data_IF_496512544917
#
_entry.id   IF_496512544917
#
_cell.length_a   1.000
_cell.length_b   1.000
_cell.length_c   1.000
_cell.angle_alpha   90.00
_cell.angle_beta   90.00
_cell.angle_gamma   90.00
#
_symmetry.space_group_name_H-M   'P 1'
#
loop_
_entity.id
_entity.type
_entity.pdbx_description
1 polymer ?
#
# COMPACT_ATOMS: atom_id res chain seq x y z
N UNK A 1 -12.15 -16.77 14.74
CA UNK A 1 -12.91 -16.57 16.08
C UNK A 1 -14.33 -16.03 16.56
N UNK A 2 -14.72 -16.06 17.13
CA UNK A 2 -15.70 -15.58 17.19
C UNK A 2 -16.51 -14.26 17.45
N UNK A 3 -17.59 -13.80 16.86
CA UNK A 3 -17.97 -12.46 16.76
C UNK A 3 -18.46 -12.48 18.03
N UNK A 4 -19.42 -12.85 18.98
CA UNK A 4 -19.48 -12.90 20.62
C UNK A 4 -18.48 -12.60 21.50
N UNK A 5 -17.07 -13.13 21.05
CA UNK A 5 -15.85 -13.39 21.40
C UNK A 5 -15.25 -11.65 21.47
N UNK A 6 -15.43 -11.51 20.15
CA UNK A 6 -15.18 -10.06 19.59
C UNK A 6 -15.81 -8.51 20.15
N UNK A 7 -17.32 -8.78 20.24
CA UNK A 7 -18.01 -8.23 20.58
C UNK A 7 -17.76 -8.02 22.07
N UNK A 8 -17.35 -8.81 23.07
CA UNK A 8 -16.93 -8.78 24.03
C UNK A 8 -15.62 -8.21 24.88
N UNK A 9 -14.96 -8.61 24.23
CA UNK A 9 -13.54 -7.47 24.15
C UNK A 9 -14.03 -6.15 24.29
N UNK A 10 -14.49 -5.82 22.91
CA UNK A 10 -14.72 -4.42 22.20
C UNK A 10 -15.20 -3.74 23.52
N UNK A 11 -16.79 -4.11 23.84
CA UNK A 11 -17.51 -3.49 24.55
C UNK A 11 -16.39 -3.14 26.17
N UNK A 12 -15.62 -4.58 26.42
CA UNK A 12 -15.15 -4.02 27.81
C UNK A 12 -13.91 -2.97 27.79
N UNK A 13 -13.22 -3.08 26.50
CA UNK A 13 -12.62 -1.72 25.94
C UNK A 13 -13.51 -0.20 26.05
N UNK A 14 -14.59 -0.29 26.45
CA UNK A 14 -15.42 0.96 26.22
C UNK A 14 -15.59 1.46 24.75
N UNK A 15 -15.68 0.42 23.78
CA UNK A 15 -16.75 0.81 22.75
C UNK A 15 -17.85 0.19 22.40
N UNK A 16 -18.53 1.56 22.48
CA UNK A 16 -20.07 1.76 21.71
C UNK A 16 -20.12 1.00 19.77
N UNK A 17 -20.37 -0.45 19.94
CA UNK A 17 -20.36 -0.73 18.83
C UNK A 17 -22.33 -0.50 17.86
N UNK A 18 -22.25 -0.41 16.51
CA UNK A 18 -23.05 0.38 15.80
C UNK A 18 -22.61 -1.26 14.50
N UNK A 19 -23.97 -2.46 14.37
CA UNK A 19 -23.67 -3.63 13.68
C UNK A 19 -24.02 -3.23 12.24
N UNK A 20 -23.40 -3.25 11.49
CA UNK A 20 -23.35 -3.21 10.15
C UNK A 20 -23.02 -4.57 9.53
N UNK A 21 -23.99 -5.35 9.26
CA UNK A 21 -23.55 -6.58 8.93
C UNK A 21 -22.39 -7.53 8.87
N UNK A 22 -21.59 -7.87 8.16
CA UNK A 22 -20.26 -8.59 8.59
C UNK A 22 -19.36 -7.38 9.58
N UNK A 23 -19.14 -6.49 9.72
CA UNK A 23 -18.20 -5.78 10.81
C UNK A 23 -19.11 -5.04 11.67
N UNK A 24 -18.49 -4.90 12.43
CA UNK A 24 -18.60 -3.26 13.87
C UNK A 24 -18.48 -2.21 13.43
N UNK A 25 -18.78 -1.37 13.18
CA UNK A 25 -18.44 -0.08 13.67
C UNK A 25 -18.36 0.96 14.66
N UNK A 26 -17.49 2.28 15.16
CA UNK A 26 -17.38 2.46 16.32
C UNK A 26 -15.99 3.79 15.93
N UNK A 27 -16.53 4.45 16.98
CA UNK A 27 -15.37 5.53 16.94
C UNK A 27 -13.88 5.04 17.58
N UNK A 28 -12.93 5.54 17.21
CA UNK A 28 -12.09 5.00 17.90
C UNK A 28 -12.18 5.39 19.02
N UNK A 29 -11.17 4.70 20.45
CA UNK A 29 -11.09 5.58 21.49
C UNK A 29 -9.49 5.43 21.98
N UNK A 30 -8.68 5.64 20.94
CA UNK A 30 -6.63 5.95 21.15
C UNK A 30 -6.91 7.23 20.77
N UNK A 31 -7.60 7.93 20.08
CA UNK A 31 -7.89 9.14 19.79
C UNK A 31 -9.29 10.11 19.20
N UNK A 32 -8.68 11.77 19.48
CA UNK A 32 -9.93 11.99 19.38
C UNK A 32 -10.91 11.85 18.06
N UNK A 33 -12.27 11.84 18.32
CA UNK A 33 -13.13 11.71 16.73
C UNK A 33 -14.47 11.71 17.24
N UNK A 34 -15.17 12.83 16.14
CA UNK A 34 -15.89 13.16 15.62
C UNK A 34 -17.23 11.96 15.21
N UNK A 35 -17.09 10.85 14.70
CA UNK A 35 -17.55 10.35 14.18
C UNK A 35 -17.12 8.60 14.63
N UNK A 36 -18.53 8.01 14.99
CA UNK A 36 -18.92 7.25 15.39
C UNK A 36 -19.17 5.83 14.93
N UNK A 37 -18.81 6.09 13.30
CA UNK A 37 -18.33 4.72 12.14
C UNK A 37 -17.08 4.86 11.43
N UNK A 38 -15.87 5.62 11.86
CA UNK A 38 -14.76 5.31 11.51
C UNK A 38 -13.91 4.52 11.46
N UNK A 39 -13.89 3.56 12.73
CA UNK A 39 -13.12 2.44 12.85
C UNK A 39 -14.31 1.56 12.28
N UNK A 40 -13.50 0.45 11.57
CA UNK A 40 -14.21 -0.75 11.14
C UNK A 40 -13.96 -2.19 12.06
N UNK A 41 -14.07 -3.10 12.13
CA UNK A 41 -13.84 -4.29 12.72
C UNK A 41 -14.76 -5.47 12.16
N UNK A 42 -13.69 -6.45 11.56
CA UNK A 42 -15.20 -7.24 10.97
C UNK A 42 -15.23 -8.67 12.15
N UNK A 43 -15.96 -8.95 11.90
CA UNK A 43 -16.55 -9.84 13.20
C UNK A 43 -16.02 -10.99 13.18
N UNK A 44 -15.63 -11.76 12.43
CA UNK A 44 -15.06 -13.13 12.18
C UNK A 44 -13.93 -13.42 12.38
N UNK A 45 -12.90 -12.24 12.08
CA UNK A 45 -11.21 -12.16 12.26
C UNK A 45 -10.90 -11.12 13.64
N UNK A 46 -11.24 -9.89 13.74
CA UNK A 46 -11.36 -9.31 14.56
C UNK A 46 -10.56 -8.08 13.77
N UNK A 47 -10.23 -8.16 12.48
CA UNK A 47 -9.35 -7.08 11.79
C UNK A 47 -9.85 -5.67 11.64
N UNK A 48 -9.28 -5.29 12.00
CA UNK A 48 -9.76 -3.67 11.90
C UNK A 48 -9.03 -2.21 11.34
N UNK A 49 -9.73 -1.35 10.78
CA UNK A 49 -9.57 -0.66 9.95
C UNK A 49 -10.07 1.21 10.17
N UNK A 50 -8.90 1.73 10.90
CA UNK A 50 -9.23 3.21 10.90
C UNK A 50 -9.24 4.03 9.41
N UNK A 51 -10.68 4.47 8.82
CA UNK A 51 -10.19 5.06 7.77
C UNK A 51 -9.73 6.69 8.07
N UNK A 52 -10.03 7.53 9.25
CA UNK A 52 -9.48 8.36 8.95
C UNK A 52 -7.71 8.22 8.63
N UNK A 53 -7.43 7.70 10.13
CA UNK A 53 -5.69 7.68 9.87
C UNK A 53 -5.47 6.84 8.91
N UNK A 54 -6.22 5.71 8.36
CA UNK A 54 -5.47 4.66 7.33
C UNK A 54 -4.56 3.39 7.68
N UNK A 55 -4.73 3.69 9.43
CA UNK A 55 -3.94 2.07 10.11
C UNK A 55 -5.04 1.39 9.69
N UNK A 56 -4.42 0.08 9.84
CA UNK A 56 -4.85 -1.16 10.44
C UNK A 56 -4.34 -2.44 10.86
N UNK A 57 -5.16 -3.24 11.87
CA UNK A 57 -4.66 -4.34 12.46
C UNK A 57 -5.43 -5.34 12.59
N UNK A 58 -5.04 -6.53 13.68
CA UNK A 58 -5.51 -7.25 14.44
C UNK A 58 -6.20 -7.33 15.72
N UNK A 59 -6.69 -7.61 16.64
CA UNK A 59 -7.32 -7.37 17.77
C UNK A 59 -6.49 -7.13 19.05
N UNK A 60 -5.07 -7.76 18.90
CA UNK A 60 -4.35 -7.44 19.44
C UNK A 60 -4.01 -5.99 19.39
N UNK A 61 -3.63 -5.49 18.08
CA UNK A 61 -3.11 -4.51 18.34
C UNK A 61 -3.88 -3.07 18.54
N UNK A 62 -5.58 -3.29 18.29
CA UNK A 62 -6.50 -2.49 18.55
C UNK A 62 -6.50 -2.21 20.13
N UNK A 63 -6.54 -3.52 21.09
CA UNK A 63 -6.09 -3.85 22.71
C UNK A 63 -5.24 -2.72 22.91
N UNK A 64 -3.92 -2.65 22.02
CA UNK A 64 -2.38 -2.33 22.53
C UNK A 64 -3.04 -0.79 22.20
N UNK A 65 -3.51 -0.42 21.10
CA UNK A 65 -3.86 1.15 20.76
C UNK A 65 -4.32 1.49 22.37
N UNK A 66 -5.56 0.71 22.49
CA UNK A 66 -6.91 1.42 22.99
C UNK A 66 -6.04 1.47 24.83
N UNK A 67 -5.36 0.36 25.17
CA UNK A 67 -5.02 0.37 26.33
C UNK A 67 -3.59 1.44 26.53
N UNK A 68 -3.32 1.70 25.88
CA UNK A 68 -2.05 2.28 25.70
C UNK A 68 -0.65 1.52 26.63
N UNK A 69 -1.02 0.31 25.93
CA UNK A 69 -0.02 -0.70 26.88
C UNK A 69 1.04 -1.39 25.43
N UNK A 70 2.01 -2.47 26.12
CA UNK A 70 2.92 -2.97 25.61
C UNK A 70 1.98 -4.51 24.59
N UNK A 71 2.47 -5.46 23.85
CA UNK A 71 1.99 -6.31 23.07
C UNK A 71 1.45 -7.40 24.25
N UNK A 72 2.71 -7.78 25.23
CA UNK A 72 2.18 -9.26 25.89
C UNK A 72 0.93 -8.35 27.11
N UNK A 73 0.69 -7.29 27.45
CA UNK A 73 -0.24 -7.11 28.35
C UNK A 73 -1.47 -6.52 27.65
N UNK A 74 -1.92 -6.19 26.31
CA UNK A 74 -2.85 -6.81 25.49
C UNK A 74 -2.84 -8.96 25.14
N UNK A 75 -1.77 -9.06 25.18
CA UNK A 75 -2.56 -10.75 24.65
C UNK A 75 -2.68 -10.87 25.91
N UNK A 76 -2.43 -11.10 27.18
CA UNK A 76 -2.86 -11.26 28.92
C UNK A 76 -4.34 -10.27 29.14
N UNK A 77 -5.34 -9.29 28.42
CA UNK A 77 -5.31 -8.96 28.34
C UNK A 77 -6.92 -9.83 27.63
N UNK A 78 -6.75 -10.37 26.45
CA UNK A 78 -7.53 -10.77 25.22
C UNK A 78 -7.74 -12.71 26.27
N UNK A 79 -6.30 -12.96 26.44
CA UNK A 79 -6.34 -14.10 27.13
C UNK A 79 -7.52 -13.80 28.60
N UNK A 80 -7.58 -12.86 29.38
CA UNK A 80 -8.32 -13.50 30.35
C UNK A 80 -10.04 -13.08 30.17
N UNK A 81 -9.94 -13.16 29.10
CA UNK A 81 -11.90 -13.04 28.12
C UNK A 81 -12.14 -14.05 27.75
N UNK A 82 -11.58 -15.77 28.02
CA UNK A 82 -11.90 -16.62 28.04
C UNK A 82 -11.73 -17.73 26.16
N UNK A 83 -10.43 -16.95 25.90
CA UNK A 83 -10.21 -17.76 24.71
C UNK A 83 -9.03 -19.20 24.99
N UNK A 84 -9.97 -20.46 25.10
CA UNK A 84 -9.11 -21.49 25.69
C UNK A 84 -8.27 -22.09 24.35
N UNK A 85 -8.09 -20.77 23.04
CA UNK A 85 -7.52 -21.62 22.03
C UNK A 85 -6.09 -20.67 22.18
N UNK A 86 -4.73 -21.40 21.81
CA UNK A 86 -3.62 -20.48 21.62
C UNK A 86 -3.83 -19.67 20.54
N UNK A 87 -3.92 -18.41 20.47
CA UNK A 87 -3.34 -17.69 19.41
C UNK A 87 -2.67 -18.28 18.71
N UNK A 88 -3.28 -18.96 17.49
CA UNK A 88 -2.08 -19.09 16.30
C UNK A 88 -2.01 -17.76 15.95
N UNK A 89 -0.44 -17.19 16.10
CA UNK A 89 0.01 -16.13 15.31
C UNK A 89 -0.15 -16.68 14.03
N UNK A 90 -1.32 -15.85 13.75
CA UNK A 90 -2.09 -15.45 11.59
C UNK A 90 -0.45 -14.35 11.81
N UNK A 91 0.88 -15.08 11.66
CA UNK A 91 1.37 -14.08 11.44
C UNK A 91 0.85 -12.92 9.75
N UNK A 92 0.74 -12.04 10.00
CA UNK A 92 -0.28 -11.50 9.09
C UNK A 92 0.51 -12.12 7.63
N UNK A 93 -0.71 -12.83 6.90
CA UNK A 93 -0.22 -13.40 5.73
C UNK A 93 0.49 -12.01 4.80
N UNK A 94 1.73 -12.03 5.01
CA UNK A 94 2.46 -11.37 4.03
C UNK A 94 1.98 -11.82 3.02
N UNK A 95 0.48 -11.41 2.14
CA UNK A 95 0.47 -11.58 1.00
C UNK A 95 1.51 -11.13 0.29
N UNK A 96 1.79 -12.47 -0.41
CA UNK A 96 3.05 -12.78 -1.37
C UNK A 96 2.50 -11.57 -2.33
N UNK A 97 3.53 -10.79 -2.27
CA UNK A 97 3.37 -9.39 -3.18
C UNK A 97 3.36 -10.39 -4.48
N UNK A 98 1.92 -10.43 -5.07
CA UNK A 98 2.27 -11.12 -6.76
C UNK A 98 3.80 -10.18 -7.28
N UNK A 99 4.69 -11.36 -7.67
CA UNK A 99 5.43 -10.71 -8.40
C UNK A 99 5.31 -11.34 -9.97
N UNK A 100 5.84 -9.84 -10.63
CA UNK A 100 5.49 -9.97 -11.97
C UNK A 100 6.11 -10.54 -12.71
N UNK A 101 5.93 -11.20 -14.28
CA UNK A 101 6.97 -12.07 -14.39
C UNK A 101 7.97 -11.05 -15.23
N UNK A 102 9.02 -10.91 -15.23
CA UNK A 102 10.32 -9.78 -15.73
C UNK A 102 10.23 -10.19 -17.38
N UNK A 103 9.64 -11.09 -18.07
CA UNK A 103 9.72 -11.54 -19.13
C UNK A 103 9.12 -10.04 -20.23
N UNK A 104 8.15 -9.55 -19.29
CA UNK A 104 7.36 -8.51 -19.93
C UNK A 104 8.55 -7.40 -19.80
N UNK A 105 9.25 -7.33 -19.30
CA UNK A 105 9.96 -6.08 -19.28
C UNK A 105 10.86 -6.17 -20.47
N UNK A 106 11.70 -7.14 -20.81
CA UNK A 106 12.31 -7.62 -22.28
C UNK A 106 11.95 -7.71 -23.58
N UNK A 107 10.43 -6.89 -23.51
CA UNK A 107 9.37 -6.59 -24.81
C UNK A 107 9.19 -5.51 -24.47
N UNK A 108 9.94 -4.65 -23.83
CA UNK A 108 9.78 -3.27 -23.88
C UNK A 108 10.71 -2.55 -25.20
N UNK A 109 10.65 -1.87 -25.73
CA UNK A 109 11.25 -1.17 -26.78
C UNK A 109 11.81 0.58 -26.31
N UNK A 110 12.96 0.00 -26.20
CA UNK A 110 13.44 1.74 -26.24
C UNK A 110 13.06 2.69 -27.20
N UNK A 111 12.65 3.69 -27.07
CA UNK A 111 11.82 4.63 -27.92
C UNK A 111 11.76 5.83 -26.99
N UNK A 112 12.78 6.55 -26.66
CA UNK A 112 12.50 7.92 -25.80
C UNK A 112 12.23 8.89 -25.57
N UNK A 113 11.77 9.00 -27.45
CA UNK A 113 11.05 10.59 -28.26
C UNK A 113 10.40 10.99 -27.03
N UNK A 114 8.84 10.26 -26.33
CA UNK A 114 8.37 11.28 -25.55
C UNK A 114 8.66 11.83 -24.14
N UNK A 115 9.70 11.49 -23.74
CA UNK A 115 10.71 11.88 -22.81
C UNK A 115 12.16 12.36 -23.00
N UNK A 116 12.50 12.39 -23.95
CA UNK A 116 12.89 13.87 -24.65
C UNK A 116 12.99 14.65 -25.10
N UNK A 117 11.77 14.81 -25.65
CA UNK A 117 11.22 16.01 -25.75
C UNK A 117 10.56 17.05 -24.60
N UNK A 118 10.97 16.24 -23.45
CA UNK A 118 10.52 17.29 -22.35
C UNK A 118 11.59 16.78 -21.20
N UNK A 119 12.86 17.29 -22.20
CA UNK A 119 13.96 17.18 -21.31
C UNK A 119 14.54 16.76 -20.52
N UNK A 120 13.82 14.80 -20.58
CA UNK A 120 14.43 13.97 -19.95
C UNK A 120 15.87 13.02 -20.91
N UNK A 121 16.90 13.06 -20.36
CA UNK A 121 18.33 12.11 -20.97
C UNK A 121 17.93 11.07 -21.40
N UNK A 122 18.50 10.14 -22.46
CA UNK A 122 18.78 8.72 -22.56
C UNK A 122 19.25 8.05 -20.82
N UNK A 123 20.15 8.79 -20.45
CA UNK A 123 21.03 8.09 -19.73
C UNK A 123 20.01 8.32 -18.41
N UNK A 124 19.20 9.07 -17.82
CA UNK A 124 18.51 9.28 -17.19
C UNK A 124 17.21 7.73 -17.21
N UNK A 125 16.84 7.98 -18.63
CA UNK A 125 15.61 6.90 -18.68
C UNK A 125 16.11 5.13 -18.58
N UNK A 126 17.52 5.00 -18.80
CA UNK A 126 18.20 3.50 -18.99
C UNK A 126 18.31 3.46 -17.26
N UNK A 127 18.51 4.32 -16.07
CA UNK A 127 18.86 4.42 -15.24
C UNK A 127 17.72 3.88 -14.65
N UNK A 128 16.45 4.03 -14.92
CA UNK A 128 14.95 3.82 -14.15
C UNK A 128 14.51 2.50 -15.14
N UNK A 129 15.15 2.15 -15.90
CA UNK A 129 14.80 0.63 -17.18
C UNK A 129 13.34 0.73 -17.65
N UNK A 130 13.32 1.93 -18.19
CA UNK A 130 11.98 2.04 -18.74
C UNK A 130 11.75 1.82 -20.02
N UNK A 131 10.63 1.74 -20.83
CA UNK A 131 10.39 1.51 -22.52
C UNK A 131 9.37 1.47 -22.94
N UNK A 132 8.77 1.33 -24.27
CA UNK A 132 7.88 1.74 -24.82
C UNK A 132 6.87 -0.20 -25.28
N UNK A 133 5.74 -0.04 -24.50
CA UNK A 133 5.31 -1.51 -24.73
C UNK A 133 4.18 -1.37 -25.69
N UNK A 134 4.61 -2.48 -27.37
CA UNK A 134 3.88 -2.43 -28.34
C UNK A 134 2.26 -3.35 -28.04
N UNK A 135 2.41 -4.13 -26.71
CA UNK A 135 1.16 -4.76 -26.93
C UNK A 135 0.06 -5.09 -25.35
N UNK A 136 -0.98 -5.57 -25.47
CA UNK A 136 -1.34 -6.01 -24.29
C UNK A 136 -2.15 -5.14 -23.74
N UNK A 137 -1.90 -5.05 -22.23
CA UNK A 137 -2.66 -3.89 -21.05
C UNK A 137 -1.69 -2.77 -21.20
N UNK A 138 -0.46 -2.84 -21.64
CA UNK A 138 0.10 -1.42 -21.64
C UNK A 138 0.75 -0.98 -22.83
N UNK A 139 -0.17 -1.32 -23.92
CA UNK A 139 -0.24 -0.83 -25.44
C UNK A 139 0.08 0.50 -25.65
N UNK A 140 0.66 1.01 -26.27
CA UNK A 140 0.80 2.38 -26.74
C UNK A 140 1.70 3.43 -25.37
N UNK A 141 2.12 2.84 -24.41
CA UNK A 141 2.56 3.73 -22.94
C UNK A 141 4.42 3.23 -22.84
N UNK A 142 4.93 4.10 -22.13
CA UNK A 142 5.99 4.28 -21.80
C UNK A 142 5.62 3.92 -20.42
N UNK A 143 6.27 2.44 -20.41
CA UNK A 143 6.14 1.46 -18.90
C UNK A 143 7.53 1.77 -18.10
N UNK A 144 7.49 1.86 -16.83
CA UNK A 144 8.29 2.12 -15.82
C UNK A 144 8.09 0.78 -15.47
N UNK A 145 9.11 0.23 -14.70
CA UNK A 145 9.14 -1.17 -14.06
C UNK A 145 9.30 -0.50 -12.26
N UNK A 146 8.31 -1.32 -11.35
CA UNK A 146 8.34 -1.02 -9.89
C UNK A 146 8.85 -2.35 -9.11
N UNK A 147 9.98 -2.05 -8.37
CA UNK A 147 10.60 -2.84 -7.79
C UNK A 147 10.51 -2.88 -6.29
N UNK A 148 10.34 -3.85 -5.35
CA UNK A 148 10.47 -3.99 -4.10
C UNK A 148 11.90 -3.79 -3.87
N UNK A 149 11.46 -3.31 -1.95
CA UNK A 149 13.10 -3.33 -1.48
C UNK A 149 14.14 -4.61 -1.86
N UNK A 150 13.73 -5.74 -2.12
CA UNK A 150 14.30 -6.77 -2.40
C UNK A 150 14.63 -7.16 -4.03
N UNK A 151 14.61 -6.06 -4.85
CA UNK A 151 14.98 -6.18 -6.24
C UNK A 151 14.09 -6.97 -7.01
N UNK A 152 12.49 -7.13 -6.63
CA UNK A 152 11.72 -8.04 -7.16
C UNK A 152 10.44 -7.15 -7.83
N UNK A 153 10.08 -7.40 -9.06
CA UNK A 153 9.33 -6.85 -9.97
C UNK A 153 8.25 -7.06 -9.39
N UNK A 154 6.93 -5.67 -8.83
CA UNK A 154 6.11 -5.77 -7.96
C UNK A 154 5.19 -4.95 -8.55
N UNK A 155 5.38 -4.57 -9.77
CA UNK A 155 4.15 -3.95 -10.34
C UNK A 155 5.15 -2.69 -11.82
N UNK A 156 4.13 -1.91 -12.96
CA UNK A 156 4.30 -1.33 -13.47
C UNK A 156 3.47 -0.38 -13.65
N UNK A 157 4.39 0.72 -14.02
CA UNK A 157 3.75 2.26 -14.36
C UNK A 157 3.75 3.05 -15.44
N UNK A 158 2.51 2.89 -16.26
CA UNK A 158 2.48 3.29 -17.91
C UNK A 158 2.21 4.29 -18.33
N UNK A 159 2.86 5.58 -18.66
CA UNK A 159 2.31 6.63 -18.99
C UNK A 159 1.76 6.51 -20.53
N UNK A 160 0.63 7.42 -21.28
CA UNK A 160 0.29 7.17 -22.48
C UNK A 160 0.99 8.40 -23.21
N UNK A 161 1.18 7.42 -24.72
CA UNK A 161 2.36 8.06 -25.31
C UNK A 161 1.44 8.77 -26.79
N UNK A 162 -0.27 8.20 -26.35
CA UNK A 162 -1.27 8.94 -27.45
C UNK A 162 -1.69 10.09 -26.04
N UNK A 163 -1.81 11.41 -26.98
CA UNK A 163 -1.88 12.78 -26.56
C UNK A 163 -3.67 13.18 -27.46
N UNK A 164 -4.31 11.71 -27.67
CA UNK A 164 -5.62 11.95 -28.16
C UNK A 164 -6.49 12.50 -27.14
N UNK A 165 -6.97 13.63 -27.14
CA UNK A 165 -8.38 14.38 -26.18
C UNK A 165 -9.40 13.24 -26.50
N UNK A 166 -9.49 12.26 -27.56
CA UNK A 166 -10.53 11.62 -28.33
C UNK A 166 -10.50 10.59 -27.22
N UNK A 167 -9.44 9.62 -27.15
CA UNK A 167 -9.11 8.55 -26.44
C UNK A 167 -9.28 8.96 -25.10
N UNK A 168 -10.73 8.52 -24.63
CA UNK A 168 -10.98 8.34 -22.80
C UNK A 168 -9.95 7.39 -21.97
N UNK A 169 -8.58 7.34 -22.17
CA UNK A 169 -7.49 6.52 -22.29
C UNK A 169 -7.06 7.44 -20.50
N UNK A 170 -6.47 6.87 -19.55
CA UNK A 170 -6.49 7.61 -18.43
C UNK A 170 -4.58 7.96 -18.85
N UNK A 171 -4.32 8.90 -18.50
CA UNK A 171 -2.95 9.25 -18.43
C UNK A 171 -2.26 8.49 -18.23
N UNK A 172 -1.82 8.06 -16.61
CA UNK A 172 -1.11 6.61 -16.11
C UNK A 172 -2.31 5.78 -15.69
N UNK A 173 -1.62 4.29 -16.28
CA UNK A 173 -2.03 2.92 -15.78
C UNK A 173 -1.12 2.09 -15.29
N UNK A 174 -1.67 1.72 -14.26
CA UNK A 174 -0.66 0.69 -13.09
C UNK A 174 -1.03 -0.49 -13.19
N UNK A 175 -0.38 -1.85 -13.45
CA UNK A 175 -0.32 -3.22 -12.95
C UNK A 175 0.59 -3.63 -11.78
N UNK A 176 0.02 -4.25 -10.56
CA UNK A 176 0.57 -4.51 -9.40
C UNK A 176 -0.37 -3.45 -8.14
N UNK A 177 0.32 -4.34 -7.29
CA UNK A 177 -0.53 -3.18 -5.44
C UNK A 177 0.13 -1.89 -5.55
N UNK A 178 -0.55 -0.85 -5.70
CA UNK A 178 0.02 0.51 -5.16
C UNK A 178 0.32 0.58 -4.00
N UNK A 179 -0.30 0.23 -3.34
CA UNK A 179 -0.13 0.17 -2.20
C UNK A 179 1.00 0.45 -1.09
N UNK A 180 1.81 -0.70 -2.19
CA UNK A 180 3.11 -1.00 -1.83
C UNK A 180 4.35 -0.43 -2.21
N UNK A 181 4.00 0.46 -3.18
CA UNK A 181 4.86 1.22 -4.06
C UNK A 181 5.54 2.38 -3.38
N UNK A 182 6.81 2.76 -3.54
CA UNK A 182 7.91 3.58 -3.38
C UNK A 182 8.84 3.93 -4.29
N UNK A 183 8.42 4.62 -5.40
CA UNK A 183 9.42 4.52 -6.74
C UNK A 183 10.30 5.81 -6.72
N UNK A 184 11.34 5.92 -7.15
CA UNK A 184 12.01 4.54 -7.40
C UNK A 184 13.10 4.28 -6.14
N UNK A 185 12.28 2.75 -5.59
CA UNK A 185 13.09 2.43 -4.78
C UNK A 185 14.49 1.88 -4.64
N UNK A 186 14.31 1.14 -5.65
CA UNK A 186 16.24 0.49 -5.92
C UNK A 186 16.72 1.51 -6.47
N UNK A 187 16.81 2.54 -6.90
CA UNK A 187 17.77 3.49 -7.03
C UNK A 187 18.24 4.73 -6.33
N UNK A 188 17.45 4.69 -4.97
CA UNK A 188 17.69 5.97 -3.87
C UNK A 188 17.65 4.73 -2.68
N UNK A 189 17.86 3.91 -2.42
CA UNK A 189 17.58 2.76 -1.13
C UNK A 189 19.01 3.64 -0.74
N UNK A 190 20.04 3.16 -0.50
CA UNK A 190 21.58 4.27 -0.27
C UNK A 190 21.42 5.71 0.19
N UNK A 191 20.74 6.68 -0.84
CA UNK A 191 20.76 7.95 -0.51
C UNK A 191 19.71 8.26 0.51
N UNK A 192 18.64 7.12 0.32
CA UNK A 192 17.52 7.75 1.61
C UNK A 192 17.41 6.99 2.48
N UNK A 193 18.72 6.45 3.16
CA UNK A 193 18.86 5.64 4.06
C UNK A 193 20.01 6.69 4.59
N UNK A 194 20.84 8.05 3.86
CA UNK A 194 21.75 8.74 4.34
C UNK A 194 21.37 9.93 4.58
N UNK A 195 20.09 10.14 3.19
CA UNK A 195 19.58 11.58 4.00
C UNK A 195 19.06 11.96 4.91
N UNK A 196 18.85 13.27 5.43
CA UNK A 196 18.38 14.37 6.57
C UNK A 196 16.86 14.18 5.94
N UNK A 197 16.92 14.56 4.35
CA UNK A 197 15.62 15.08 3.81
C UNK A 197 14.99 14.30 2.84
N UNK A 198 13.96 14.02 2.50
CA UNK A 198 13.07 13.84 1.03
C UNK A 198 11.99 14.82 0.50
N UNK A 199 12.45 14.48 -0.88
CA UNK A 199 11.54 15.14 -1.73
C UNK A 199 10.57 14.23 -1.95
N UNK A 200 8.74 14.73 -1.50
CA UNK A 200 8.43 13.73 -2.19
C UNK A 200 7.32 14.27 -3.43
N UNK A 201 7.15 13.49 -4.67
CA UNK A 201 6.42 14.06 -5.80
C UNK A 201 5.29 13.26 -6.07
N UNK A 202 4.36 13.68 -6.69
CA UNK A 202 3.05 13.04 -7.12
C UNK A 202 3.10 11.94 -8.14
N UNK A 203 3.96 12.33 -9.04
CA UNK A 203 4.29 11.58 -10.40
C UNK A 203 5.65 11.15 -10.73
N UNK A 204 5.90 9.82 -11.13
CA UNK A 204 7.31 9.36 -12.11
C UNK A 204 7.65 10.68 -13.16
N UNK A 205 6.94 11.87 -13.73
CA UNK A 205 7.16 12.70 -14.81
C UNK A 205 8.02 13.42 -14.23
N UNK A 206 7.70 13.41 -12.77
CA UNK A 206 7.87 15.12 -11.61
C UNK A 206 9.02 14.47 -11.03
N UNK A 207 9.50 13.48 -10.60
CA UNK A 207 10.29 12.82 -10.46
C UNK A 207 11.73 12.53 -11.29
N UNK A 208 11.44 12.33 -12.54
CA UNK A 208 12.17 12.47 -14.01
C UNK A 208 12.55 13.52 -13.86
N UNK A 209 12.00 14.43 -13.88
CA UNK A 209 12.45 16.19 -14.29
C UNK A 209 13.75 16.58 -13.39
N UNK A 210 12.79 16.61 -11.81
CA UNK A 210 14.17 16.51 -10.90
C UNK A 210 15.10 15.85 -10.75
N UNK A 211 15.34 14.48 -11.51
CA UNK A 211 16.98 13.60 -11.22
C UNK A 211 17.74 15.02 -12.34
N UNK A 212 17.23 14.90 -13.39
CA UNK A 212 17.70 15.43 -14.31
C UNK A 212 18.78 16.48 -14.37
N UNK A 213 18.27 17.49 -13.11
CA UNK A 213 18.45 18.72 -12.62
C UNK A 213 20.20 18.41 -12.03
#
# INVERSE_FOLDING_TARGET
MNSEYIREVLSDLGYTLRDYGGYFRTRPLYRDSDNDVILSINKDTGRWKDFKEGISGGLEDLVKLTLDCNIEDARKFLQSKGSDRPTAIVKPEVKQRKTLNDEFLNNLIKNNKYWNDRGISDETLDEFGGGVCESGKMLDRYVFPIYSDRNRLIGVSGRDLNNDEWTKRPKWKHIGDKTAWTYPTQVNEEILRQSKQVILLESIGDMLALWEQ
#
